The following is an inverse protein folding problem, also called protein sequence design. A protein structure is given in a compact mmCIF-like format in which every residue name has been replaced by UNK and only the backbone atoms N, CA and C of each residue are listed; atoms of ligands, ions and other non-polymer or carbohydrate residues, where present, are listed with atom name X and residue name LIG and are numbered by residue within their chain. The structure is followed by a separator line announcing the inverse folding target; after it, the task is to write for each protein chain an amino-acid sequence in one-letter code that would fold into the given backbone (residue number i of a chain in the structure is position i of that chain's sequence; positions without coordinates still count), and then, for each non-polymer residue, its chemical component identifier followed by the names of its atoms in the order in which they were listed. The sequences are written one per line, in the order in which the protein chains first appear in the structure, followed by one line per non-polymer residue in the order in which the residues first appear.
data_IF_547777173959
#
_entry.id   IF_547777173959
#
_cell.length_a   1.000
_cell.length_b   1.000
_cell.length_c   1.000
_cell.angle_alpha   90.00
_cell.angle_beta   90.00
_cell.angle_gamma   90.00
#
_symmetry.space_group_name_H-M   'P 1'
#
loop_
_entity.id
_entity.type
_entity.pdbx_description
1 polymer ?
#
# COMPACT_ATOMS: atom_id res chain seq x y z
N UNK A 1 -5.25 13.87 -14.03
CA UNK A 1 -6.23 13.39 -13.75
C UNK A 1 -6.75 12.87 -14.78
N UNK A 2 -7.10 11.19 -14.78
CA UNK A 2 -7.58 10.06 -15.74
C UNK A 2 -6.62 9.05 -15.74
N UNK A 3 -5.55 8.99 -14.70
CA UNK A 3 -4.62 8.26 -14.37
C UNK A 3 -4.58 6.98 -13.43
N UNK A 4 -5.83 6.56 -12.71
CA UNK A 4 -5.84 6.18 -11.67
C UNK A 4 -6.88 5.07 -11.94
N UNK A 5 -7.66 5.33 -13.29
CA UNK A 5 -9.14 4.90 -13.65
C UNK A 5 -9.76 5.14 -13.14
N UNK A 6 -11.74 4.95 -13.17
CA UNK A 6 -12.57 5.34 -12.99
C UNK A 6 -12.71 5.79 -11.43
N UNK A 7 -12.54 4.07 -10.63
CA UNK A 7 -12.61 4.37 -9.39
C UNK A 7 -11.50 5.28 -8.71
N UNK A 8 -10.22 5.26 -8.88
CA UNK A 8 -9.41 6.19 -8.26
C UNK A 8 -9.32 7.59 -8.90
N UNK A 9 -9.95 7.87 -10.10
CA UNK A 9 -9.88 9.11 -10.26
C UNK A 9 -11.18 9.99 -9.64
N UNK A 10 -12.46 9.10 -9.10
CA UNK A 10 -13.24 9.20 -8.26
C UNK A 10 -12.79 10.00 -7.17
N UNK A 11 -12.20 8.93 -6.28
CA UNK A 11 -11.29 9.55 -5.09
C UNK A 11 -10.23 10.25 -5.07
N UNK A 12 -9.97 10.83 -6.21
CA UNK A 12 -8.53 11.80 -6.04
C UNK A 12 -9.05 13.56 -5.88
N UNK A 13 -9.00 13.75 -4.21
CA UNK A 13 -8.77 15.02 -3.89
C UNK A 13 -8.15 16.18 -5.33
N UNK A 14 -9.42 17.26 -5.43
CA UNK A 14 -9.09 17.94 -6.44
C UNK A 14 -8.87 19.77 -5.58
N UNK A 15 -7.90 20.59 -6.46
CA UNK A 15 -7.13 21.38 -5.77
C UNK A 15 -8.15 22.46 -6.69
N UNK A 16 -9.02 23.68 -5.95
CA UNK A 16 -9.26 24.63 -7.28
C UNK A 16 -8.03 25.58 -6.67
N UNK A 17 -8.31 26.02 -8.39
CA UNK A 17 -7.54 27.26 -8.94
C UNK A 17 -7.39 28.42 -8.18
N UNK A 18 -6.02 29.17 -7.74
CA UNK A 18 -5.78 30.10 -7.19
C UNK A 18 -6.69 31.13 -8.01
N UNK A 19 -7.30 32.30 -7.22
CA UNK A 19 -7.63 33.79 -7.79
C UNK A 19 -9.15 33.45 -7.85
N UNK A 20 -9.35 33.69 -9.32
CA UNK A 20 -10.77 33.91 -9.58
C UNK A 20 -11.08 32.04 -10.43
N UNK A 21 -11.30 30.97 -10.00
CA UNK A 21 -11.09 29.68 -10.23
C UNK A 21 -12.40 29.78 -11.54
N UNK A 22 -13.61 31.06 -11.23
CA UNK A 22 -14.80 30.54 -12.25
C UNK A 22 -14.34 31.36 -13.76
N UNK A 23 -13.30 32.26 -13.59
CA UNK A 23 -12.82 32.72 -14.44
C UNK A 23 -13.12 32.56 -15.93
N UNK A 24 -12.36 30.79 -16.37
CA UNK A 24 -12.27 29.86 -17.18
C UNK A 24 -14.17 29.21 -17.77
N UNK A 25 -15.54 29.62 -16.84
CA UNK A 25 -16.40 29.07 -16.79
C UNK A 25 -17.43 30.21 -17.18
N UNK A 26 -18.35 29.67 -17.97
CA UNK A 26 -19.33 30.29 -18.50
C UNK A 26 -20.83 30.08 -17.97
N UNK A 27 -22.07 30.92 -17.87
CA UNK A 27 -22.84 30.36 -16.96
C UNK A 27 -24.10 29.37 -17.49
N UNK A 28 -23.62 29.31 -18.86
CA UNK A 28 -24.03 27.77 -19.64
C UNK A 28 -23.44 26.72 -19.18
N UNK A 29 -22.00 26.53 -18.80
CA UNK A 29 -21.39 25.25 -18.64
C UNK A 29 -22.15 25.34 -17.17
N UNK A 30 -22.05 26.04 -16.22
CA UNK A 30 -22.74 25.92 -14.97
C UNK A 30 -24.29 25.40 -15.12
N UNK A 31 -25.13 25.71 -15.83
CA UNK A 31 -26.28 25.21 -16.16
C UNK A 31 -26.81 23.88 -16.90
N UNK A 32 -25.81 23.96 -17.43
CA UNK A 32 -25.34 22.64 -18.14
C UNK A 32 -24.79 21.22 -17.14
N UNK A 33 -24.34 21.76 -15.90
CA UNK A 33 -23.64 20.58 -14.73
C UNK A 33 -23.16 19.64 -15.02
N UNK A 34 -22.57 19.65 -16.51
CA UNK A 34 -21.54 18.17 -16.66
C UNK A 34 -20.45 18.96 -15.01
N UNK A 35 -20.03 18.24 -14.51
CA UNK A 35 -19.63 18.18 -13.66
C UNK A 35 -17.68 17.80 -14.26
N UNK A 36 -18.00 16.64 -15.12
CA UNK A 36 -16.50 16.22 -15.45
C UNK A 36 -15.90 17.42 -16.04
N UNK A 37 -16.20 18.01 -16.85
CA UNK A 37 -15.62 19.48 -17.88
C UNK A 37 -15.61 20.98 -17.06
N UNK A 38 -16.69 20.92 -16.01
CA UNK A 38 -16.76 22.10 -15.05
C UNK A 38 -15.00 21.84 -13.97
N UNK A 39 -15.09 20.48 -13.33
CA UNK A 39 -13.77 20.09 -13.07
C UNK A 39 -12.40 20.56 -13.17
N UNK A 40 -12.43 19.82 -14.81
CA UNK A 40 -11.40 20.25 -15.91
C UNK A 40 -10.86 21.37 -15.45
N UNK A 41 -11.93 22.54 -15.89
CA UNK A 41 -11.49 23.95 -16.14
C UNK A 41 -11.11 24.83 -14.89
N UNK A 42 -11.54 24.17 -13.32
CA UNK A 42 -11.80 24.84 -12.32
C UNK A 42 -10.74 23.77 -11.05
N UNK A 43 -10.03 23.08 -11.54
CA UNK A 43 -8.98 22.57 -10.78
C UNK A 43 -7.90 21.60 -11.97
N UNK A 44 -6.82 21.94 -12.07
CA UNK A 44 -5.86 21.59 -12.82
C UNK A 44 -4.71 20.90 -11.37
N UNK A 45 -5.17 20.83 -10.76
CA UNK A 45 -4.59 20.04 -9.87
C UNK A 45 -5.10 19.19 -8.88
N UNK A 46 -4.47 18.06 -8.26
CA UNK A 46 -5.09 17.05 -7.47
C UNK A 46 -4.06 17.27 -6.53
N UNK A 47 -4.50 16.46 -5.04
CA UNK A 47 -3.51 15.69 -4.20
C UNK A 47 -3.00 14.57 -4.52
N UNK A 48 -1.66 14.10 -4.32
CA UNK A 48 -1.57 12.70 -5.00
C UNK A 48 -1.97 11.47 -3.94
N UNK A 49 -2.48 10.72 -4.76
CA UNK A 49 -3.47 9.49 -4.62
C UNK A 49 -2.49 8.09 -3.82
N UNK A 50 -1.38 8.16 -4.31
CA UNK A 50 -0.44 7.13 -4.75
C UNK A 50 0.97 7.87 -4.95
N UNK A 51 1.84 6.92 -4.79
CA UNK A 51 4.04 7.76 -4.65
C UNK A 51 3.94 6.78 -6.17
N UNK A 52 3.12 6.14 -6.48
CA UNK A 52 3.88 4.77 -7.62
C UNK A 52 3.89 5.59 -8.70
N UNK A 53 2.25 6.00 -9.29
CA UNK A 53 2.48 7.32 -10.41
C UNK A 53 2.88 8.54 -10.92
N UNK A 54 3.24 9.14 -10.29
CA UNK A 54 4.28 9.94 -9.53
C UNK A 54 5.67 9.69 -9.80
N UNK A 55 5.48 8.81 -9.23
CA UNK A 55 7.22 8.21 -9.35
C UNK A 55 7.33 7.61 -11.16
N UNK A 56 6.46 6.75 -11.52
CA UNK A 56 6.55 6.65 -13.29
C UNK A 56 6.62 8.08 -13.99
N UNK A 57 5.91 8.89 -13.91
CA UNK A 57 6.31 10.32 -14.42
C UNK A 57 7.62 10.78 -14.36
N UNK A 58 8.14 10.62 -12.93
CA UNK A 58 9.26 11.23 -12.50
C UNK A 58 10.78 10.53 -13.22
N UNK A 59 10.43 9.26 -13.56
CA UNK A 59 11.61 8.10 -14.26
C UNK A 59 11.00 8.34 -15.93
N UNK A 60 10.57 9.06 -16.17
CA UNK A 60 10.29 9.41 -17.47
C UNK A 60 10.88 10.63 -17.50
N UNK A 61 10.87 11.97 -17.19
CA UNK A 61 11.44 13.33 -16.78
C UNK A 61 12.63 13.21 -16.36
N UNK A 62 13.22 11.96 -16.16
CA UNK A 62 14.47 11.93 -15.83
C UNK A 62 15.52 10.51 -16.30
N UNK A 63 14.81 9.93 -16.90
CA UNK A 63 15.49 8.92 -17.63
C UNK A 63 17.14 9.30 -18.07
N UNK A 64 17.13 10.15 -18.61
CA UNK A 64 18.27 10.05 -18.96
C UNK A 64 19.91 10.39 -18.03
N UNK A 65 19.13 10.54 -16.76
CA UNK A 65 20.01 11.21 -15.74
C UNK A 65 20.18 9.61 -14.57
N UNK A 66 19.36 8.71 -15.05
CA UNK A 66 18.44 7.67 -14.45
C UNK A 66 19.49 6.49 -14.49
N UNK A 67 20.05 5.78 -13.76
CA UNK A 67 21.34 4.44 -14.48
C UNK A 67 19.78 3.10 -14.32
N UNK A 68 19.81 2.40 -14.99
CA UNK A 68 18.58 0.95 -14.90
C UNK A 68 19.21 -0.29 -14.60
N UNK A 69 19.05 -1.26 -13.79
CA UNK A 69 17.53 -0.73 -13.17
C UNK A 69 17.77 0.23 -11.99
N UNK A 70 16.91 0.96 -11.79
CA UNK A 70 16.26 2.07 -11.03
C UNK A 70 15.88 1.36 -9.62
N UNK A 71 16.44 1.19 -8.75
CA UNK A 71 15.45 1.06 -7.10
C UNK A 71 15.33 2.46 -6.27
N UNK A 72 14.33 2.59 -5.38
CA UNK A 72 13.94 3.68 -5.06
C UNK A 72 13.32 2.92 -4.13
N UNK A 73 13.09 3.65 -2.97
CA UNK A 73 12.05 3.90 -1.54
C UNK A 73 11.67 5.36 -1.35
N UNK A 74 10.17 5.74 -1.11
CA UNK A 74 9.58 6.82 -0.59
C UNK A 74 8.78 6.63 0.43
N UNK A 75 8.70 7.89 0.98
CA UNK A 75 8.07 7.60 2.52
C UNK A 75 7.64 9.01 2.41
N UNK A 76 5.89 8.97 2.26
CA UNK A 76 5.49 10.58 2.13
C UNK A 76 3.66 9.96 2.59
N UNK A 77 2.93 11.59 2.48
CA UNK A 77 1.26 11.26 2.70
C UNK A 77 0.68 11.29 1.26
N UNK A 78 0.47 10.29 0.90
CA UNK A 78 -1.25 10.53 0.06
C UNK A 78 -2.54 10.60 0.43
N UNK A 79 -3.26 10.76 -0.74
CA UNK A 79 -4.80 11.17 0.02
C UNK A 79 -5.83 10.47 -0.84
N UNK A 80 -6.48 10.17 -0.38
CA UNK A 80 -8.02 9.60 -0.98
C UNK A 80 -9.16 9.90 0.06
N UNK A 81 -10.17 10.46 -1.05
CA UNK A 81 -11.29 10.85 -0.70
C UNK A 81 -12.17 9.50 -0.42
N UNK A 82 -11.75 8.72 0.53
CA UNK A 82 -12.63 7.80 0.94
C UNK A 82 -13.22 8.08 2.18
N UNK A 83 -14.60 7.11 2.01
CA UNK A 83 -15.42 7.00 3.41
C UNK A 83 -14.44 7.00 4.71
N UNK A 84 -13.85 7.14 5.40
CA UNK A 84 -13.52 7.22 6.73
C UNK A 84 -14.27 5.84 7.72
N UNK A 85 -13.15 5.27 8.08
CA UNK A 85 -13.55 3.76 9.11
C UNK A 85 -12.32 3.40 9.25
N UNK A 86 -12.50 2.33 10.43
CA UNK A 86 -11.06 1.70 10.90
C UNK A 86 -10.42 1.43 10.15
N UNK A 87 -8.94 1.90 10.20
CA UNK A 87 -7.43 1.56 9.17
C UNK A 87 -7.77 2.32 7.85
N UNK A 88 -8.79 3.39 7.61
CA UNK A 88 -8.87 3.55 6.42
C UNK A 88 -9.31 5.09 6.71
N UNK A 89 -8.14 6.03 6.05
CA UNK A 89 -7.78 7.34 6.59
C UNK A 89 -7.91 8.16 4.81
N UNK A 90 -8.38 9.61 5.11
CA UNK A 90 -8.33 10.33 3.86
C UNK A 90 -6.65 10.75 3.58
N UNK A 91 -5.89 11.01 4.81
CA UNK A 91 -4.62 11.57 4.33
C UNK A 91 -4.23 10.13 5.19
N UNK A 92 -3.04 9.71 4.50
CA UNK A 92 -1.90 8.67 5.44
C UNK A 92 -0.50 8.16 4.57
N UNK A 93 0.08 7.58 5.18
CA UNK A 93 1.41 7.80 4.95
C UNK A 93 1.78 6.09 4.42
N UNK A 94 2.20 6.09 3.03
CA UNK A 94 3.01 4.88 1.96
C UNK A 94 4.03 5.42 2.05
N UNK A 95 4.79 3.70 2.99
CA UNK A 95 6.11 3.52 2.12
C UNK A 95 6.32 2.42 1.00
N UNK A 96 6.67 3.06 0.19
CA UNK A 96 6.82 2.29 -0.81
C UNK A 96 8.13 2.47 -1.43
N UNK A 97 8.35 0.94 -1.64
CA UNK A 97 10.01 0.37 -2.30
C UNK A 97 9.58 -0.11 -3.94
N UNK A 98 10.35 0.12 -5.18
CA UNK A 98 10.25 0.20 -6.46
C UNK A 98 11.29 -0.24 -6.82
N UNK A 99 11.36 -1.34 -8.02
CA UNK A 99 12.43 -1.18 -8.69
C UNK A 99 12.04 -0.89 -10.48
N UNK A 100 12.30 -0.32 -11.05
CA UNK A 100 12.00 -0.26 -12.21
C UNK A 100 13.25 -0.55 -13.49
N UNK A 101 12.94 -1.06 -14.52
CA UNK A 101 13.96 -1.24 -15.88
C UNK A 101 14.72 -2.54 -15.73
N UNK A 102 13.77 -3.46 -15.31
CA UNK A 102 13.82 -4.25 -14.83
C UNK A 102 12.90 -6.34 -14.94
N UNK A 103 12.96 -7.01 -15.98
CA UNK A 103 12.03 -8.09 -16.00
C UNK A 103 12.48 -8.97 -15.23
N UNK A 104 13.35 -8.60 -13.87
CA UNK A 104 13.86 -10.01 -13.61
C UNK A 104 12.75 -10.63 -12.08
N UNK A 105 12.46 -11.65 -11.95
CA UNK A 105 11.97 -11.97 -11.08
C UNK A 105 11.97 -12.37 -9.62
N UNK A 106 13.60 -11.84 -9.80
CA UNK A 106 14.65 -11.58 -8.54
C UNK A 106 14.07 -10.20 -7.60
N UNK A 107 13.58 -9.39 -8.44
CA UNK A 107 12.88 -8.22 -7.89
C UNK A 107 11.94 -8.45 -7.07
N UNK A 108 10.86 -9.36 -7.48
CA UNK A 108 9.72 -10.12 -6.64
C UNK A 108 10.19 -10.48 -5.24
N UNK A 109 11.39 -11.93 -5.46
CA UNK A 109 12.32 -12.52 -4.23
C UNK A 109 12.36 -11.32 -3.26
N UNK A 110 12.93 -10.12 -3.74
CA UNK A 110 13.92 -9.00 -2.65
C UNK A 110 13.09 -8.64 -2.38
N UNK A 111 11.66 -8.00 -3.01
CA UNK A 111 10.70 -7.27 -1.97
C UNK A 111 10.07 -7.93 -1.24
N UNK A 112 9.59 -9.76 -1.36
CA UNK A 112 9.36 -10.40 -0.26
C UNK A 112 10.25 -10.65 1.19
N UNK A 113 11.82 -10.70 0.76
CA UNK A 113 12.53 -10.30 1.78
C UNK A 113 12.45 -8.83 2.69
N UNK A 114 12.09 -7.75 1.66
CA UNK A 114 11.84 -6.92 2.43
C UNK A 114 10.72 -7.02 3.54
N UNK A 115 9.96 -7.36 2.84
CA UNK A 115 8.40 -7.49 4.01
C UNK A 115 8.67 -8.56 4.64
N UNK A 116 9.67 -9.67 4.73
CA UNK A 116 9.60 -10.56 6.15
C UNK A 116 10.67 -9.41 7.09
N UNK A 117 11.81 -8.87 6.85
CA UNK A 117 12.55 -8.17 7.54
C UNK A 117 11.81 -6.91 8.07
N UNK A 118 11.17 -6.11 7.19
CA UNK A 118 10.08 -5.08 8.07
C UNK A 118 8.95 -5.69 9.33
N UNK A 119 8.83 -6.89 9.01
CA UNK A 119 7.70 -7.25 10.01
C UNK A 119 8.40 -8.27 11.09
N UNK A 120 8.94 -8.71 11.17
CA UNK A 120 9.87 -9.10 11.78
C UNK A 120 10.72 -8.24 12.82
N UNK A 121 11.40 -7.21 12.15
CA UNK A 121 11.60 -6.13 13.60
C UNK A 121 10.58 -5.19 14.11
N UNK A 122 9.35 -5.09 13.40
CA UNK A 122 7.89 -4.89 13.95
C UNK A 122 7.71 -5.70 14.82
N UNK A 123 7.83 -7.09 14.65
CA UNK A 123 7.05 -7.90 15.65
C UNK A 123 5.63 -8.24 15.59
N UNK A 124 5.61 -8.13 14.13
CA UNK A 124 4.04 -8.23 13.97
C UNK A 124 4.07 -9.56 13.25
N UNK A 125 3.19 -10.13 13.76
CA UNK A 125 2.83 -11.27 12.52
C UNK A 125 1.91 -11.70 11.57
N UNK A 126 2.23 -11.86 10.40
CA UNK A 126 1.93 -11.44 9.06
C UNK A 126 1.60 -12.83 8.15
N UNK A 127 0.62 -12.75 7.59
CA UNK A 127 0.89 -13.44 6.27
C UNK A 127 1.05 -12.65 5.02
N UNK A 128 1.78 -13.07 3.70
CA UNK A 128 1.81 -12.56 2.77
C UNK A 128 0.99 -13.42 1.40
N UNK A 129 -0.12 -12.53 1.02
CA UNK A 129 -0.60 -13.72 0.01
C UNK A 129 -0.03 -13.23 -1.45
N UNK A 130 -0.13 -14.08 -2.50
CA UNK A 130 0.69 -13.94 -3.53
C UNK A 130 -0.13 -14.26 -4.34
N UNK A 131 -0.63 -13.97 -5.52
CA UNK A 131 -1.52 -14.03 -7.35
C UNK A 131 -0.61 -13.24 -7.82
N UNK A 132 -1.13 -13.85 -9.52
CA UNK A 132 -0.33 -12.93 -10.96
C UNK A 132 -1.53 -12.74 -11.33
N UNK A 133 -1.50 -11.49 -11.79
CA UNK A 133 -2.91 -11.14 -13.00
C UNK A 133 -2.81 -11.87 -14.39
N UNK A 134 -1.71 -12.64 -14.91
CA UNK A 134 -1.94 -13.55 -16.04
C UNK A 134 -2.75 -14.44 -15.56
N UNK A 135 -2.47 -15.21 -14.50
CA UNK A 135 -2.88 -16.42 -13.66
C UNK A 135 -4.24 -16.13 -13.81
N UNK A 136 -4.66 -14.84 -13.15
CA UNK A 136 -6.38 -14.13 -13.05
C UNK A 136 -7.35 -14.33 -14.70
N UNK A 137 -5.96 -13.58 -15.59
CA UNK A 137 -6.61 -13.71 -16.82
C UNK A 137 -6.78 -14.94 -17.36
N UNK A 138 -6.02 -15.84 -17.40
CA UNK A 138 -5.97 -17.42 -17.85
C UNK A 138 -7.01 -18.19 -17.59
N UNK A 139 -7.77 -17.97 -15.75
CA UNK A 139 -9.01 -18.44 -15.61
C UNK A 139 -9.93 -17.79 -16.46
N UNK A 140 -9.82 -16.79 -16.47
CA UNK A 140 -11.24 -15.83 -17.60
C UNK A 140 -11.40 -16.40 -18.64
N UNK A 141 -9.59 -16.41 -19.25
CA UNK A 141 -10.35 -17.39 -20.67
C UNK A 141 -10.50 -18.71 -20.91
N UNK A 142 -9.98 -19.60 -19.63
CA UNK A 142 -10.34 -21.25 -19.39
C UNK A 142 -12.06 -20.95 -19.11
N UNK A 143 -12.76 -20.27 -18.40
CA UNK A 143 -13.69 -20.02 -18.30
C UNK A 143 -15.18 -19.80 -19.47
N UNK A 144 -14.08 -18.95 -20.46
CA UNK A 144 -14.62 -18.46 -21.74
C UNK A 144 -15.16 -17.07 -21.39
N UNK A 145 -14.81 -16.48 -20.78
CA UNK A 145 -14.82 -15.25 -20.37
C UNK A 145 -13.93 -13.92 -20.36
N UNK A 146 -12.57 -13.80 -21.22
CA UNK A 146 -11.81 -13.23 -21.28
C UNK A 146 -12.38 -11.65 -21.20
N UNK A 147 -13.00 -11.14 -21.84
CA UNK A 147 -13.87 -9.56 -22.01
C UNK A 147 -13.77 -9.34 -20.60
N UNK A 148 -14.34 -10.49 -19.62
CA UNK A 148 -14.90 -9.97 -18.52
C UNK A 148 -14.14 -10.16 -17.05
N UNK A 149 -12.51 -9.90 -17.46
CA UNK A 149 -11.79 -10.26 -16.60
C UNK A 149 -11.83 -9.21 -15.40
N UNK A 150 -12.14 -7.97 -15.57
CA UNK A 150 -12.66 -7.01 -14.81
C UNK A 150 -13.82 -7.26 -13.81
N UNK A 151 -14.58 -7.61 -14.39
CA UNK A 151 -15.77 -8.04 -13.67
C UNK A 151 -15.76 -8.98 -12.40
N UNK A 152 -14.92 -10.23 -13.18
CA UNK A 152 -14.55 -11.29 -12.42
C UNK A 152 -13.65 -11.55 -11.58
N UNK A 153 -12.61 -10.42 -11.75
CA UNK A 153 -11.39 -10.30 -10.54
C UNK A 153 -12.45 -8.98 -9.52
N UNK A 154 -12.95 -7.99 -9.43
CA UNK A 154 -13.65 -7.25 -8.98
C UNK A 154 -14.56 -8.21 -8.08
N UNK A 155 -15.32 -9.46 -8.59
CA UNK A 155 -16.49 -9.71 -7.53
C UNK A 155 -15.71 -10.98 -6.91
N UNK A 156 -14.51 -11.37 -7.78
CA UNK A 156 -13.97 -12.48 -6.77
C UNK A 156 -13.02 -11.90 -5.30
N UNK A 157 -12.22 -10.74 -5.70
CA UNK A 157 -12.05 -9.62 -4.71
C UNK A 157 -13.17 -9.59 -3.41
N UNK A 158 -14.27 -10.00 -3.46
CA UNK A 158 -15.31 -9.61 -2.52
C UNK A 158 -15.51 -11.01 -1.73
N UNK A 159 -15.05 -12.00 -2.03
CA UNK A 159 -15.23 -12.92 -1.65
C UNK A 159 -15.13 -13.63 -0.15
N UNK A 160 -14.28 -12.75 0.67
CA UNK A 160 -14.08 -13.40 1.89
C UNK A 160 -14.74 -12.27 2.82
N UNK A 161 -15.71 -11.35 2.24
CA UNK A 161 -16.48 -10.12 2.68
C UNK A 161 -18.08 -11.10 2.47
N UNK A 162 -18.40 -11.63 1.30
CA UNK A 162 -19.82 -11.59 1.12
C UNK A 162 -20.21 -13.23 1.06
N UNK A 163 -19.05 -13.79 0.75
CA UNK A 163 -19.24 -15.23 0.52
C UNK A 163 -19.68 -15.87 -1.12
N UNK A 164 -19.09 -17.15 -1.01
CA UNK A 164 -19.41 -17.63 -2.81
C UNK A 164 -20.85 -17.55 -3.39
N UNK A 165 -21.59 -17.63 -2.29
CA UNK A 165 -22.97 -17.28 -3.22
C UNK A 165 -23.40 -16.10 -3.37
N UNK A 166 -23.01 -15.03 -3.02
CA UNK A 166 -23.23 -13.51 -3.72
C UNK A 166 -22.25 -13.11 -4.20
N UNK A 167 -20.72 -13.39 -4.45
CA UNK A 167 -20.25 -13.54 -5.66
C UNK A 167 -20.55 -14.07 -7.15
N UNK A 168 -21.14 -15.44 -6.64
CA UNK A 168 -21.74 -16.15 -7.71
C UNK A 168 -23.18 -14.71 -8.43
N UNK A 169 -23.98 -14.21 -7.53
CA UNK A 169 -24.78 -13.53 -7.98
C UNK A 169 -24.82 -12.71 -8.59
N UNK A 170 -23.18 -11.84 -8.30
CA UNK A 170 -22.62 -10.46 -8.72
C UNK A 170 -21.97 -10.72 -10.12
N UNK A 171 -21.55 -12.35 -10.22
CA UNK A 171 -21.27 -12.25 -11.43
C UNK A 171 -22.62 -12.88 -12.63
N UNK A 172 -23.29 -13.28 -12.27
CA UNK A 172 -24.80 -13.85 -12.75
C UNK A 172 -24.95 -12.19 -13.45
N UNK A 173 -25.14 -11.21 -12.75
CA UNK A 173 -26.03 -9.86 -12.99
C UNK A 173 -24.47 -8.94 -13.88
N UNK A 174 -23.62 -9.87 -13.87
CA UNK A 174 -22.46 -8.93 -14.57
C UNK A 174 -22.42 -9.63 -16.07
N UNK A 175 -22.96 -10.79 -16.40
CA UNK A 175 -23.79 -11.15 -17.43
C UNK A 175 -22.51 -12.88 -17.62
N UNK A 176 -21.78 -13.11 -16.52
CA UNK A 176 -20.92 -14.33 -16.62
C UNK A 176 -21.88 -15.76 -16.71
N UNK A 177 -21.89 -16.83 -17.62
CA UNK A 177 -22.80 -18.05 -17.61
C UNK A 177 -22.74 -18.94 -16.53
N UNK A 178 -23.93 -19.10 -16.44
CA UNK A 178 -23.81 -20.58 -15.11
C UNK A 178 -22.43 -21.57 -15.01
N UNK A 179 -22.24 -22.32 -16.89
CA UNK A 179 -21.77 -22.94 -17.01
C UNK A 179 -19.98 -22.43 -16.56
N UNK A 180 -19.91 -21.16 -16.85
CA UNK A 180 -18.51 -20.73 -16.14
C UNK A 180 -18.75 -20.00 -15.01
N UNK A 181 -19.42 -19.89 -14.24
CA UNK A 181 -19.18 -20.04 -12.65
C UNK A 181 -18.87 -21.03 -12.66
N UNK A 182 -19.77 -22.10 -12.60
CA UNK A 182 -19.55 -23.81 -12.00
C UNK A 182 -17.83 -24.43 -12.44
N UNK A 183 -17.31 -23.93 -13.56
CA UNK A 183 -15.95 -23.99 -13.79
C UNK A 183 -14.87 -23.14 -12.89
N UNK A 184 -15.24 -22.17 -12.33
CA UNK A 184 -14.36 -21.26 -11.82
C UNK A 184 -14.64 -21.53 -10.46
N UNK A 185 -15.67 -22.07 -9.62
CA UNK A 185 -15.58 -22.30 -8.16
C UNK A 185 -14.59 -23.30 -7.29
N UNK A 186 -14.61 -24.47 -8.32
CA UNK A 186 -13.27 -25.46 -7.92
C UNK A 186 -11.72 -24.61 -8.01
N UNK A 187 -11.79 -23.88 -8.81
CA UNK A 187 -10.53 -23.23 -9.46
C UNK A 187 -10.36 -22.11 -8.28
N UNK A 188 -10.62 -21.32 -7.73
CA UNK A 188 -10.66 -20.11 -6.36
C UNK A 188 -10.76 -21.06 -5.14
N UNK A 189 -11.23 -22.09 -4.66
CA UNK A 189 -11.25 -23.33 -3.94
C UNK A 189 -9.99 -24.21 -3.71
N UNK A 190 -9.03 -24.16 -4.84
CA UNK A 190 -8.08 -24.93 -4.59
C UNK A 190 -6.97 -24.84 -3.09
N UNK A 191 -7.20 -25.92 -2.79
CA UNK A 191 -6.35 -26.19 -1.00
C UNK A 191 -5.16 -27.00 -1.35
N UNK A 192 -4.40 -27.11 -0.42
CA UNK A 192 -3.36 -27.54 -0.65
C UNK A 192 -1.61 -26.66 0.05
N UNK A 193 -1.13 -27.31 -0.23
CA UNK A 193 0.58 -26.46 -0.45
C UNK A 193 0.94 -25.81 -1.96
N UNK A 194 1.42 -24.55 -1.59
CA UNK A 194 1.47 -23.73 -2.87
C UNK A 194 1.91 -24.44 -4.08
N UNK A 195 3.27 -25.28 -3.91
CA UNK A 195 3.64 -25.83 -5.00
C UNK A 195 2.25 -27.17 -5.37
N UNK A 196 1.41 -27.79 -5.15
CA UNK A 196 0.19 -28.34 -5.46
C UNK A 196 -0.61 -27.84 -6.14
N UNK A 197 -0.92 -26.44 -5.82
CA UNK A 197 -2.11 -25.74 -6.40
C UNK A 197 -1.39 -25.14 -7.94
N UNK A 198 -0.06 -25.11 -7.90
CA UNK A 198 1.10 -24.46 -8.74
C UNK A 198 0.20 -25.69 -9.99
N UNK A 199 0.84 -26.83 -9.56
CA UNK A 199 0.71 -27.83 -10.58
C UNK A 199 -0.85 -27.93 -10.88
N UNK A 200 -1.64 -27.80 -9.91
CA UNK A 200 -3.00 -28.15 -10.47
C UNK A 200 -3.78 -26.92 -11.86
N UNK A 201 -2.83 -25.76 -11.10
CA UNK A 201 -3.55 -24.70 -12.15
C UNK A 201 -2.92 -24.85 -13.41
N UNK A 202 -1.17 -25.65 -13.29
CA UNK A 202 -0.44 -25.96 -14.85
C UNK A 202 -2.28 -26.69 -15.46
N UNK A 203 -2.47 -27.53 -14.93
CA UNK A 203 -3.60 -28.31 -15.71
C UNK A 203 -4.74 -27.79 -16.10
N UNK A 204 -5.28 -26.45 -15.37
CA UNK A 204 -6.28 -26.08 -16.21
C UNK A 204 -6.42 -25.35 -16.93
N UNK A 205 -5.28 -24.71 -16.44
CA UNK A 205 -5.11 -23.24 -17.62
C UNK A 205 -3.76 -24.13 -18.63
N UNK A 206 -4.27 -25.17 -18.95
CA UNK A 206 -3.24 -25.82 -20.16
C UNK A 206 -3.51 -25.42 -21.34
N UNK A 207 -4.41 -24.85 -21.91
CA UNK A 207 -4.81 -24.21 -22.87
C UNK A 207 -5.09 -22.66 -22.82
N UNK A 208 -4.73 -21.98 -21.96
CA UNK A 208 -4.38 -20.52 -21.75
C UNK A 208 -2.49 -20.01 -21.92
N UNK A 209 -2.06 -19.74 -22.78
CA UNK A 209 -0.52 -19.14 -23.06
C UNK A 209 -0.42 -18.05 -21.90
N UNK A 210 -1.30 -17.32 -21.84
CA UNK A 210 -1.32 -15.83 -20.66
C UNK A 210 -1.11 -17.02 -19.19
N UNK A 211 -2.10 -17.53 -19.09
CA UNK A 211 -2.30 -18.34 -18.12
C UNK A 211 -1.09 -19.19 -17.32
N UNK A 212 -0.95 -19.71 -18.18
CA UNK A 212 0.63 -21.39 -18.30
C UNK A 212 2.36 -19.97 -17.89
N UNK A 213 2.20 -19.03 -18.75
CA UNK A 213 3.31 -17.61 -18.02
C UNK A 213 3.26 -17.28 -16.92
N UNK A 214 1.73 -16.95 -16.40
CA UNK A 214 1.46 -16.80 -14.80
C UNK A 214 1.80 -17.54 -14.16
N UNK A 215 1.57 -18.77 -14.09
CA UNK A 215 1.93 -20.12 -12.95
C UNK A 215 3.58 -20.47 -13.53
N UNK A 216 4.32 -19.82 -14.79
CA UNK A 216 5.43 -20.26 -14.95
C UNK A 216 6.44 -19.09 -13.88
N UNK A 217 5.64 -17.52 -13.89
CA UNK A 217 6.60 -16.83 -13.27
C UNK A 217 6.34 -17.08 -11.30
N UNK A 218 5.01 -17.72 -11.18
CA UNK A 218 4.74 -17.94 -9.81
C UNK A 218 5.84 -18.90 -8.87
N UNK A 219 5.87 -19.77 -10.17
CA UNK A 219 6.60 -21.16 -9.51
C UNK A 219 8.07 -20.67 -9.52
N UNK A 220 8.36 -20.02 -10.70
CA UNK A 220 10.20 -19.45 -11.06
C UNK A 220 9.99 -19.13 -9.18
N UNK A 221 9.73 -17.72 -8.64
CA UNK A 221 9.18 -16.61 -7.71
C UNK A 221 9.16 -18.10 -6.15
N UNK A 222 8.91 -19.15 -6.07
CA UNK A 222 8.57 -19.95 -5.56
C UNK A 222 9.91 -20.56 -5.09
N UNK A 223 10.35 -21.40 -6.01
CA UNK A 223 11.16 -22.26 -6.09
C UNK A 223 12.82 -20.68 -5.57
N UNK A 224 12.64 -19.83 -5.64
CA UNK A 224 13.80 -18.89 -4.81
C UNK A 224 13.52 -18.46 -3.64
N UNK A 225 12.05 -18.52 -3.60
CA UNK A 225 12.32 -17.95 -1.76
C UNK A 225 12.07 -19.14 -1.13
N UNK A 226 11.61 -20.83 -1.58
CA UNK A 226 12.58 -21.83 -1.01
C UNK A 226 13.76 -21.88 -0.73
N UNK A 227 14.72 -21.16 -1.17
CA UNK A 227 16.00 -21.48 -1.09
C UNK A 227 16.52 -20.24 0.37
N UNK A 228 15.73 -19.55 1.00
CA UNK A 228 15.40 -18.28 1.64
C UNK A 228 15.02 -18.89 2.86
N UNK A 229 15.30 -18.15 4.20
CA UNK A 229 15.13 -18.29 5.81
C UNK A 229 14.14 -17.46 5.72
N UNK A 230 13.23 -17.32 4.97
CA UNK A 230 11.88 -16.35 4.68
C UNK A 230 10.87 -16.84 6.21
N UNK A 231 10.67 -16.27 7.31
CA UNK A 231 9.62 -16.96 8.34
C UNK A 231 8.49 -15.94 8.80
N UNK A 232 8.25 -15.19 7.38
CA UNK A 232 6.62 -15.09 6.69
C UNK A 232 5.93 -16.41 6.07
N UNK A 233 5.02 -16.12 6.51
CA UNK A 233 4.21 -17.34 5.42
C UNK A 233 3.29 -17.12 4.28
N UNK A 234 3.77 -17.22 3.66
CA UNK A 234 3.84 -17.26 2.16
C UNK A 234 2.64 -17.85 1.71
N UNK A 235 1.38 -17.48 1.11
CA UNK A 235 0.43 -18.40 0.33
C UNK A 235 -0.23 -17.60 -1.32
N UNK A 236 0.02 -18.55 -1.73
CA UNK A 236 -0.91 -18.59 -2.90
C UNK A 236 -2.34 -18.33 -2.66
N UNK A 237 -2.40 -17.21 -2.91
CA UNK A 237 -4.63 -17.00 -3.05
C UNK A 237 -4.32 -16.52 -4.15
N UNK A 238 -5.85 -17.36 -5.07
CA UNK A 238 -6.38 -17.56 -6.15
C UNK A 238 -7.92 -15.72 -5.65
N UNK A 239 -8.16 -15.75 -4.68
CA UNK A 239 -9.14 -14.60 -4.48
C UNK A 239 -8.68 -13.47 -4.29
N UNK A 240 -6.62 -13.38 -4.30
CA UNK A 240 -6.15 -12.16 -4.41
C UNK A 240 -6.09 -11.59 -5.29
N UNK A 241 -7.29 -10.82 -5.82
CA UNK A 241 -7.43 -10.37 -7.31
C UNK A 241 -7.35 -8.64 -7.21
N UNK A 242 -7.96 -8.21 -6.11
CA UNK A 242 -7.30 -6.49 -5.95
C UNK A 242 -6.43 -6.24 -6.26
N UNK A 243 -6.13 -5.36 -6.71
CA UNK A 243 -5.10 -4.04 -6.76
C UNK A 243 -5.38 -3.05 -8.16
N UNK A 244 -4.51 -1.87 -7.96
CA UNK A 244 -4.83 -0.87 -9.14
C UNK A 244 -4.42 -1.49 -10.15
N UNK A 245 -5.69 -0.75 -11.23
CA UNK A 245 -5.54 -1.15 -12.60
C UNK A 245 -4.45 -1.21 -13.73
N UNK A 246 -3.13 -1.18 -12.90
CA UNK A 246 -2.07 -0.70 -13.75
C UNK A 246 -1.05 -2.19 -13.51
N UNK A 247 -1.13 -3.01 -12.91
CA UNK A 247 -1.11 -4.17 -12.53
C UNK A 247 -0.64 -5.34 -13.38
N UNK A 248 0.07 -6.03 -13.78
CA UNK A 248 0.17 -6.79 -14.82
C UNK A 248 0.79 -8.16 -15.06
N UNK A 249 1.33 -8.35 -13.59
CA UNK A 249 2.15 -9.52 -13.21
C UNK A 249 1.80 -9.95 -11.76
N UNK A 250 2.85 -10.51 -10.86
CA UNK A 250 2.50 -10.58 -9.64
C UNK A 250 1.91 -9.32 -9.05
N UNK A 251 1.10 -10.07 -8.23
CA UNK A 251 0.49 -9.21 -6.73
C UNK A 251 0.74 -9.51 -5.32
N UNK A 252 0.98 -8.99 -4.78
CA UNK A 252 1.36 -8.64 -3.44
C UNK A 252 0.43 -8.23 -2.01
N UNK A 253 -0.14 -8.87 -1.25
CA UNK A 253 -0.78 -8.34 -0.13
C UNK A 253 -0.39 -8.67 1.12
N UNK A 254 -0.22 -8.40 2.37
CA UNK A 254 0.21 -8.33 3.74
C UNK A 254 -1.07 -8.02 4.46
N UNK A 255 -1.77 -9.75 5.10
CA UNK A 255 -2.79 -9.19 6.60
C UNK A 255 -2.13 -9.44 7.35
N UNK A 256 -2.26 -8.64 9.05
CA UNK A 256 -1.71 -8.92 9.85
C UNK A 256 -2.47 -10.46 10.87
N UNK A 257 -2.00 -11.41 11.18
CA UNK A 257 -2.55 -12.66 11.71
C UNK A 257 -3.16 -12.14 13.35
N UNK A 258 -3.12 -11.52 13.66
CA UNK A 258 -3.23 -11.09 15.25
C UNK A 258 -4.38 -9.88 15.64
N UNK A 259 -4.78 -9.39 14.45
CA UNK A 259 -5.55 -7.75 14.30
C UNK A 259 -6.53 -7.89 13.23
N UNK A 260 -8.07 -7.37 13.30
CA UNK A 260 -8.92 -7.44 12.51
C UNK A 260 -8.28 -6.00 11.91
N UNK A 261 -8.11 -6.13 10.92
CA UNK A 261 -7.45 -4.87 10.08
C UNK A 261 -7.75 -5.24 8.66
N UNK A 262 -8.00 -4.51 7.62
CA UNK A 262 -7.08 -4.27 6.08
C UNK A 262 -5.69 -4.89 5.70
N UNK A 263 -5.64 -5.13 4.56
CA UNK A 263 -3.83 -5.14 4.03
C UNK A 263 -3.16 -4.25 4.42
N UNK A 264 -2.02 -4.57 5.58
CA UNK A 264 -1.30 -3.44 5.65
C UNK A 264 -0.19 -3.37 4.87
N UNK A 265 0.46 -4.01 3.99
CA UNK A 265 0.87 -3.96 2.89
C UNK A 265 0.67 -4.03 1.38
N UNK A 266 0.96 -4.30 0.59
CA UNK A 266 0.05 -4.12 -1.10
C UNK A 266 1.25 -3.86 -2.04
N UNK A 267 0.95 -4.78 -3.09
CA UNK A 267 1.56 -4.14 -4.19
C UNK A 267 2.11 -5.29 -5.25
N UNK A 268 2.47 -4.91 -6.74
CA UNK A 268 2.63 -5.74 -7.71
C UNK A 268 3.57 -5.39 -9.07
N UNK A 269 4.09 -6.08 -9.75
CA UNK A 269 3.92 -5.83 -10.96
C UNK A 269 3.48 -4.95 -12.14
N UNK A 270 4.21 -3.87 -12.49
CA UNK A 270 3.48 -2.43 -13.28
C UNK A 270 4.15 -2.76 -14.54
N UNK A 271 3.93 -3.17 -15.38
CA UNK A 271 4.66 -3.13 -16.70
C UNK A 271 3.94 -1.94 -17.64
N UNK A 272 5.03 -1.03 -18.17
CA UNK A 272 4.70 -0.07 -19.11
C UNK A 272 3.64 0.92 -18.52
N UNK A 273 3.70 1.02 -17.42
CA UNK A 273 3.18 2.72 -16.28
C UNK A 273 3.48 3.91 -17.12
N UNK A 274 4.92 3.92 -17.18
CA UNK A 274 5.75 4.83 -17.64
C UNK A 274 5.27 5.17 -19.18
N UNK A 275 4.39 4.36 -19.91
CA UNK A 275 4.19 4.55 -21.51
C UNK A 275 2.94 5.44 -20.83
N UNK A 276 2.23 5.55 -19.65
CA UNK A 276 1.42 6.41 -19.89
C UNK A 276 2.15 8.05 -19.45
N UNK A 277 3.34 8.41 -19.50
CA UNK A 277 4.12 9.54 -19.96
C UNK A 277 4.91 9.52 -21.17
N UNK A 278 4.72 8.47 -22.14
CA UNK A 278 5.71 8.19 -23.52
C UNK A 278 6.77 7.51 -23.17
N UNK A 279 7.56 6.93 -22.60
CA UNK A 279 8.11 5.52 -21.82
C UNK A 279 7.30 4.67 -22.15
N UNK A 280 7.76 3.77 -23.20
CA UNK A 280 6.85 2.30 -23.31
C UNK A 280 7.93 1.34 -23.01
N UNK A 281 7.22 0.15 -22.65
CA UNK A 281 8.24 -1.29 -22.14
C UNK A 281 9.50 -0.75 -20.95
N UNK A 282 9.02 -0.29 -20.11
CA UNK A 282 9.92 -0.58 -19.30
C UNK A 282 9.18 -1.07 -18.20
N UNK A 283 9.40 -2.24 -17.66
CA UNK A 283 8.67 -2.95 -16.54
C UNK A 283 9.33 -2.80 -14.95
N UNK A 284 8.30 -2.42 -14.50
CA UNK A 284 8.68 -2.37 -12.61
C UNK A 284 7.89 -2.67 -11.69
N UNK A 285 7.86 -3.04 -10.48
CA UNK A 285 7.66 -3.65 -9.75
C UNK A 285 7.86 -3.20 -8.28
N UNK A 286 6.86 -3.09 -7.54
CA UNK A 286 6.82 -2.38 -5.88
C UNK A 286 5.81 -2.52 -4.98
N UNK A 287 6.20 -2.71 -3.93
CA UNK A 287 5.14 -2.46 -2.67
C UNK A 287 5.07 -1.22 -2.07
N UNK A 288 3.92 -0.79 -1.05
CA UNK A 288 3.68 0.13 -0.32
C UNK A 288 3.28 -0.51 1.16
N UNK A 289 3.66 -0.03 2.16
CA UNK A 289 3.69 -0.22 3.16
C UNK A 289 2.56 0.85 3.76
N UNK A 290 1.87 1.06 4.68
CA UNK A 290 0.76 1.68 5.27
C UNK A 290 1.45 1.68 6.61
N UNK A 291 1.65 2.92 6.93
CA UNK A 291 2.56 3.29 8.13
C UNK A 291 1.16 3.20 9.06
N UNK A 292 0.17 4.01 8.52
CA UNK A 292 -1.14 4.22 9.53
C UNK A 292 -1.66 3.11 10.37
N UNK A 293 -1.66 2.18 9.13
CA UNK A 293 -2.35 0.60 9.63
C UNK A 293 -1.47 -0.35 10.04
N UNK A 294 -0.18 -0.41 10.09
CA UNK A 294 0.65 -0.78 10.84
C UNK A 294 1.06 -0.12 12.50
N UNK A 295 1.05 0.88 12.45
CA UNK A 295 0.71 1.89 13.94
C UNK A 295 -0.24 1.34 14.60
N UNK A 296 -1.69 1.84 13.84
CA UNK A 296 -2.70 0.89 14.42
C UNK A 296 -2.60 -0.79 14.95
N UNK A 297 -2.12 -1.87 13.90
CA UNK A 297 -1.57 -2.70 14.54
C UNK A 297 -0.75 -2.76 16.05
N UNK A 298 0.40 -2.12 15.47
CA UNK A 298 1.32 -1.83 16.85
C UNK A 298 0.48 -1.59 17.98
N UNK A 299 -0.63 -0.52 18.15
CA UNK A 299 -0.97 0.11 19.05
C UNK A 299 -2.26 -1.35 20.10
N UNK A 300 -2.72 -2.44 18.91
CA UNK A 300 -4.09 -3.26 19.08
C UNK A 300 -2.87 -4.24 19.53
N UNK A 301 -1.56 -4.42 19.58
CA UNK A 301 -0.83 -5.20 19.96
C UNK A 301 -0.16 -5.01 21.20
N UNK A 302 -0.20 -3.38 21.86
CA UNK A 302 0.78 -2.97 22.88
C UNK A 302 2.40 -3.19 22.58
N UNK A 303 2.70 -3.44 21.22
CA UNK A 303 4.15 -3.62 21.06
C UNK A 303 4.68 -2.32 21.15
N UNK A 304 4.45 -1.18 21.13
CA UNK A 304 5.65 0.08 20.79
C UNK A 304 6.41 -0.26 22.61
N UNK A 305 7.93 0.18 21.81
CA UNK A 305 8.85 0.40 23.04
C UNK A 305 8.45 0.93 24.24
N UNK A 306 8.30 0.75 24.99
CA UNK A 306 7.84 1.84 26.25
C UNK A 306 8.79 2.56 26.52
N UNK A 307 9.97 2.54 26.23
CA UNK A 307 10.90 3.79 26.36
C UNK A 307 10.54 5.16 25.32
N UNK A 308 10.24 4.62 24.33
CA UNK A 308 9.51 5.77 23.37
C UNK A 308 8.26 6.74 23.96
N UNK A 309 7.70 6.90 24.77
CA UNK A 309 6.96 7.84 25.39
C UNK A 309 7.84 8.45 26.56
N UNK A 310 8.70 8.60 27.03
CA UNK A 310 9.60 8.98 28.17
C UNK A 310 10.47 10.39 27.42
N UNK A 311 9.56 11.65 27.12
CA UNK A 311 10.40 12.55 26.83
C UNK A 311 10.98 13.28 27.45
N UNK A 312 11.28 12.98 29.05
CA UNK A 312 11.99 13.94 29.26
C UNK A 312 12.68 12.77 30.59
N UNK A 313 13.53 12.67 30.91
CA UNK A 313 14.02 11.85 32.11
C UNK A 313 14.93 12.44 33.29
N UNK A 314 15.09 13.69 33.04
CA UNK A 314 15.55 14.64 34.13
C UNK A 314 15.47 15.95 33.84
N UNK A 315 14.37 16.41 35.27
CA UNK A 315 13.61 17.46 34.94
C UNK A 315 14.62 18.51 36.25
N UNK A 316 15.50 19.48 35.99
CA UNK A 316 15.87 20.32 36.75
C UNK A 316 14.96 21.68 37.47
N UNK A 317 14.75 21.59 38.53
CA UNK A 317 13.29 22.62 39.29
C UNK A 317 14.76 24.00 39.08
N UNK A 318 13.32 24.98 39.24
CA UNK A 318 13.44 26.60 39.18
C UNK A 318 12.94 26.77 40.13
N UNK A 319 13.88 27.61 40.87
CA UNK A 319 13.55 28.83 41.84
C UNK A 319 13.61 30.14 41.15
N UNK A 320 14.70 30.26 40.30
CA UNK A 320 15.33 31.53 40.31
C UNK A 320 16.80 31.58 39.22
N UNK A 321 16.89 32.78 39.07
CA UNK A 321 17.89 33.03 38.36
C UNK A 321 19.88 31.83 38.43
N UNK A 322 19.29 31.97 39.80
CA UNK A 322 20.44 31.69 40.12
C UNK A 322 20.47 30.07 39.76
N UNK A 323 19.43 29.01 40.16
CA UNK A 323 19.45 27.63 39.67
C UNK A 323 19.43 27.79 38.55
N UNK A 324 18.87 28.74 37.50
CA UNK A 324 19.04 29.19 36.43
C UNK A 324 20.21 28.99 35.25
N UNK A 325 21.40 29.65 35.15
CA UNK A 325 22.61 29.89 35.94
C UNK A 325 23.47 28.46 35.91
N UNK A 326 23.08 27.49 36.95
CA UNK A 326 24.07 26.62 37.61
C UNK A 326 23.59 25.61 37.20
N UNK A 327 21.78 25.64 36.68
CA UNK A 327 21.45 24.20 35.56
C UNK A 327 21.98 24.20 34.04
N UNK A 328 21.88 25.49 33.39
CA UNK A 328 22.05 25.25 32.15
C UNK A 328 23.57 24.85 31.20
N UNK A 329 24.19 24.77 32.21
CA UNK A 329 25.68 24.05 31.64
C UNK A 329 25.41 22.68 31.61
N UNK A 330 24.78 22.19 32.83
CA UNK A 330 24.20 20.41 33.05
C UNK A 330 23.30 20.03 32.11
N UNK A 331 22.64 20.93 31.89
CA UNK A 331 21.48 20.51 31.20
C UNK A 331 22.13 20.29 29.47
N UNK A 332 23.09 21.42 29.32
CA UNK A 332 23.88 21.10 28.02
C UNK A 332 24.85 19.79 27.51
N UNK A 333 25.44 18.83 28.83
CA UNK A 333 26.35 18.46 29.18
C UNK A 333 25.15 16.96 29.06
N UNK A 334 24.19 16.85 29.96
CA UNK A 334 23.17 15.67 29.78
C UNK A 334 22.02 15.25 28.43
N UNK A 335 22.06 16.49 27.31
CA UNK A 335 22.00 16.43 26.45
C UNK A 335 22.60 16.25 25.00
N UNK A 336 24.16 16.45 25.41
CA UNK A 336 25.17 16.21 24.18
C UNK A 336 25.30 14.60 24.55
N UNK A 337 24.84 14.35 25.96
CA UNK A 337 25.32 12.31 26.46
C UNK A 337 23.78 11.78 25.96
N UNK A 338 22.97 12.63 25.24
CA UNK A 338 21.75 11.65 24.67
C UNK A 338 20.68 11.40 25.96
N UNK A 339 20.86 12.32 26.97
CA UNK A 339 19.91 12.49 28.11
C UNK A 339 18.98 13.46 28.30
N UNK A 340 17.62 13.11 27.45
CA UNK A 340 16.56 13.62 27.41
C UNK A 340 16.29 14.43 28.40
N UNK A 341 16.69 16.22 28.66
CA UNK A 341 16.16 16.76 29.66
C UNK A 341 15.97 18.08 29.89
N UNK A 342 15.72 18.63 30.47
CA UNK A 342 14.61 20.03 30.51
C UNK A 342 14.69 20.92 31.93
N UNK A 343 14.98 22.16 32.17
CA UNK A 343 14.58 22.78 33.22
C UNK A 343 13.22 23.16 33.39
N UNK A 344 12.49 23.21 34.87
CA UNK A 344 11.11 23.88 34.47
C UNK A 344 11.22 25.31 34.46
N UNK A 345 10.43 25.80 33.50
CA UNK A 345 10.89 27.01 32.53
C UNK A 345 10.35 28.39 33.12
N UNK A 346 10.10 28.66 35.07
CA UNK A 346 9.52 29.53 35.44
C UNK A 346 10.17 29.40 36.88
N UNK A 347 10.47 30.46 37.27
CA UNK A 347 10.89 29.95 38.65
C UNK A 347 9.31 30.13 39.60
N UNK A 348 9.53 28.78 40.13
CA UNK A 348 8.09 27.78 41.23
C UNK A 348 8.21 27.42 42.45
N UNK A 349 7.16 27.62 42.85
CA UNK A 349 7.16 26.46 44.79
C UNK A 349 7.20 24.70 43.99
N UNK A 350 7.81 24.27 44.78
CA UNK A 350 8.69 22.78 44.72
C UNK A 350 6.88 22.10 44.26
N UNK A 351 6.47 22.34 45.13
CA UNK A 351 4.84 21.27 44.89
C UNK A 351 4.22 21.47 43.22
N UNK A 352 4.46 22.72 42.78
CA UNK A 352 4.05 22.53 41.17
C UNK A 352 4.66 22.34 40.48
N UNK A 353 5.84 22.14 40.48
CA UNK A 353 7.46 21.20 39.59
C UNK A 353 7.30 19.74 39.83
N UNK A 354 7.07 19.71 41.12
CA UNK A 354 7.19 17.54 41.48
C UNK A 354 5.89 17.55 40.55
N UNK A 355 4.46 18.51 40.96
CA UNK A 355 3.13 17.77 40.18
C UNK A 355 3.28 18.05 38.66
N UNK A 356 3.94 18.77 38.31
CA UNK A 356 4.40 18.57 36.26
C UNK A 356 5.23 17.44 36.43
N UNK A 357 6.26 16.89 36.93
CA UNK A 357 7.50 15.81 36.83
C UNK A 357 6.70 14.60 36.99
N UNK A 358 5.72 14.34 37.99
CA UNK A 358 4.71 13.27 38.16
C UNK A 358 3.81 13.06 37.14
N UNK A 359 2.77 13.87 36.24
CA UNK A 359 2.01 14.20 35.14
C UNK A 359 2.86 14.11 33.76
N UNK A 360 3.85 14.23 33.43
CA UNK A 360 5.31 13.12 32.88
C UNK A 360 5.89 12.06 33.04
N UNK A 361 5.66 11.94 34.18
CA UNK A 361 6.12 10.19 34.76
C UNK A 361 7.72 10.54 34.59
N UNK A 362 8.41 11.61 35.12
CA UNK A 362 9.81 11.56 34.94
C UNK A 362 10.34 11.68 36.41
#
# INVERSE_FOLDING_TARGET
MGKYGEEGDKLLFKILNSGDFLAPVTNSEVEERNIPRLTNKICEKGLRYDLTVPFARFVVQHQNEISFPFKRYQIQPVWRADRPQKGRYREFYQCDVDVVGSDSLLNEVELVQIVDEVYKRLKINVRLLINNRKVLAGIAETIGHPDKLVDITVAIDKMDKIGAENVNAELREKGVSEEAIEKLQPILRLEGSNEEKLTRLQEVLKDSETGLKGVAELSTVFRYLNQLDIQTEIKLDLTLARGLSYYTGAIFEVKAKDVEIGSITGGGRYDDLTGIFGMKNMSGVGISFGADRIFDVMNQLDIFPKDSTATTRVLFVNFGEKEEAFCLPVLKTLRAAGINSEIYPEAAKMKKQMTYADKKSI
#
